data_IF_406086946202
#
_entry.id   IF_406086946202
#
_cell.length_a   1.000
_cell.length_b   1.000
_cell.length_c   1.000
_cell.angle_alpha   90.00
_cell.angle_beta   90.00
_cell.angle_gamma   90.00
#
_symmetry.space_group_name_H-M   'P 1'
#
loop_
_entity.id
_entity.type
_entity.pdbx_description
1 polymer ?
#
# COMPACT_ATOMS: atom_id res chain seq x y z
N UNK A 1 26.92 12.94 -9.01
CA UNK A 1 27.08 11.93 -8.05
C UNK A 1 26.94 12.79 -6.55
N UNK A 2 27.25 13.57 -6.10
CA UNK A 2 26.81 14.39 -5.12
C UNK A 2 26.11 14.52 -4.25
N UNK A 3 25.17 15.14 -5.21
CA UNK A 3 24.02 15.83 -5.20
C UNK A 3 22.75 14.49 -4.66
N UNK A 4 23.12 13.41 -5.29
CA UNK A 4 22.07 12.24 -4.88
C UNK A 4 22.73 11.49 -3.88
N UNK A 5 23.72 11.60 -3.57
CA UNK A 5 24.08 11.54 -1.97
C UNK A 5 24.17 11.78 -0.95
N UNK A 6 23.82 13.55 -0.82
CA UNK A 6 22.24 14.34 -0.26
C UNK A 6 21.00 14.02 -0.11
N UNK A 7 20.51 13.54 -1.59
CA UNK A 7 19.36 13.17 -1.23
C UNK A 7 19.02 11.57 -0.73
N UNK A 8 20.10 11.16 -1.12
CA UNK A 8 19.59 9.79 -0.72
C UNK A 8 19.85 9.58 1.50
N UNK A 9 20.23 10.76 1.82
CA UNK A 9 20.06 10.70 3.19
C UNK A 9 18.62 11.27 3.63
N UNK A 10 17.98 11.81 2.60
CA UNK A 10 16.48 12.18 3.34
C UNK A 10 15.69 10.95 2.75
N UNK A 11 15.83 10.47 2.26
CA UNK A 11 15.38 8.89 1.53
C UNK A 11 15.65 8.11 2.27
N UNK A 12 16.26 7.73 3.88
CA UNK A 12 16.67 7.02 4.37
C UNK A 12 16.21 6.04 4.90
N UNK A 13 14.79 6.53 5.18
CA UNK A 13 14.14 5.79 5.43
C UNK A 13 13.24 5.13 5.23
N UNK A 14 13.17 4.58 3.86
CA UNK A 14 12.99 4.08 2.86
C UNK A 14 13.85 3.00 2.09
N UNK A 15 15.01 2.76 2.94
CA UNK A 15 16.33 1.65 2.35
C UNK A 15 15.70 0.74 3.24
N UNK A 16 15.62 -0.10 2.47
CA UNK A 16 14.97 -1.92 3.08
C UNK A 16 16.11 -2.15 3.38
N UNK A 17 16.38 -3.14 4.96
CA UNK A 17 17.01 -3.89 5.77
C UNK A 17 17.58 -4.91 4.83
N UNK A 18 17.23 -5.28 3.83
CA UNK A 18 17.52 -6.44 2.70
C UNK A 18 18.18 -6.39 1.77
N UNK A 19 19.04 -5.58 2.22
CA UNK A 19 20.07 -5.01 0.80
C UNK A 19 21.59 -6.14 1.31
N UNK A 20 21.39 -6.81 1.96
CA UNK A 20 22.37 -7.50 1.92
C UNK A 20 22.38 -9.13 1.12
N UNK A 21 23.25 -9.93 1.06
CA UNK A 21 23.26 -11.15 0.79
C UNK A 21 21.90 -12.68 1.15
N UNK A 22 21.53 -13.05 0.78
CA UNK A 22 20.40 -13.88 1.32
C UNK A 22 20.14 -15.29 0.19
N UNK A 23 20.50 -16.16 1.04
CA UNK A 23 20.60 -17.70 0.65
C UNK A 23 19.60 -17.95 0.40
N UNK A 24 18.43 -17.74 0.70
CA UNK A 24 16.64 -17.86 1.03
C UNK A 24 16.61 -18.09 -0.53
N UNK A 25 17.02 -16.67 -0.78
CA UNK A 25 16.77 -16.47 -3.15
C UNK A 25 16.82 -17.56 -3.77
N UNK A 26 17.52 -18.86 -3.16
CA UNK A 26 18.02 -20.07 -3.79
C UNK A 26 16.37 -21.32 -3.62
N UNK A 27 15.80 -20.67 -2.65
CA UNK A 27 14.74 -21.76 -2.37
C UNK A 27 13.54 -21.24 -2.63
N UNK A 28 13.30 -19.22 -2.85
CA UNK A 28 11.86 -18.70 -3.15
C UNK A 28 11.80 -18.75 -3.83
N UNK A 29 13.25 -18.24 -4.97
CA UNK A 29 13.32 -18.48 -6.25
C UNK A 29 13.00 -16.14 -6.53
N UNK A 30 13.08 -15.69 -5.10
CA UNK A 30 12.40 -14.41 -5.25
C UNK A 30 13.66 -13.35 -5.36
N UNK A 31 14.01 -12.58 -6.26
CA UNK A 31 15.33 -11.78 -6.51
C UNK A 31 15.08 -10.30 -5.34
N UNK A 32 16.41 -10.31 -5.10
CA UNK A 32 16.48 -9.26 -4.03
C UNK A 32 15.24 -8.05 -3.97
N UNK A 33 15.16 -7.55 -4.97
CA UNK A 33 14.84 -6.17 -5.30
C UNK A 33 12.83 -6.05 -4.78
N UNK A 34 13.03 -7.56 -4.94
CA UNK A 34 11.25 -8.06 -4.97
C UNK A 34 11.63 -8.14 -3.17
N UNK A 35 12.34 -8.97 -2.69
CA UNK A 35 12.35 -9.12 -1.43
C UNK A 35 11.91 -7.70 -0.60
N UNK A 36 12.58 -6.85 -0.93
CA UNK A 36 12.77 -5.28 -0.24
C UNK A 36 11.54 -4.43 -0.47
N UNK A 37 10.55 -5.12 -1.64
CA UNK A 37 9.10 -4.66 -2.03
C UNK A 37 8.34 -4.87 -1.20
N UNK A 38 8.56 -6.29 -1.07
CA UNK A 38 7.15 -6.61 -0.34
C UNK A 38 7.41 -6.96 1.48
N UNK A 39 8.86 -6.47 1.51
CA UNK A 39 8.95 -5.90 3.08
C UNK A 39 8.67 -4.56 3.05
N UNK A 40 8.40 -3.83 2.50
CA UNK A 40 8.23 -2.69 2.78
C UNK A 40 6.47 -2.39 2.97
N UNK A 41 5.96 -3.11 1.48
CA UNK A 41 4.77 -3.20 1.52
C UNK A 41 4.15 -3.95 2.95
N UNK A 42 4.79 -4.73 3.15
CA UNK A 42 3.91 -5.46 4.70
C UNK A 42 4.11 -4.81 5.49
N UNK A 43 5.56 -4.09 6.09
CA UNK A 43 5.80 -3.09 7.06
C UNK A 43 4.62 -1.92 6.77
N UNK A 44 4.24 -0.92 5.76
CA UNK A 44 3.07 0.03 5.38
C UNK A 44 1.90 -1.12 5.86
N UNK A 45 1.42 -2.27 6.26
CA UNK A 45 0.32 -3.01 6.73
C UNK A 45 0.16 -3.58 7.84
N UNK A 46 1.53 -3.40 8.39
CA UNK A 46 1.58 -3.45 10.07
C UNK A 46 1.91 -4.80 9.97
N UNK A 47 2.50 -5.88 8.58
CA UNK A 47 2.45 -7.14 9.16
C UNK A 47 3.56 -7.80 8.45
N UNK A 48 4.87 -6.68 9.22
CA UNK A 48 5.69 -7.56 8.47
C UNK A 48 7.03 -9.04 9.19
N UNK A 49 6.05 -9.09 10.05
CA UNK A 49 6.14 -10.62 11.34
C UNK A 49 5.74 -11.96 10.10
N UNK A 50 5.20 -11.49 9.14
CA UNK A 50 4.53 -12.32 8.25
C UNK A 50 5.06 -12.88 6.83
N UNK A 51 6.52 -12.24 6.65
CA UNK A 51 7.14 -12.11 5.56
C UNK A 51 7.32 -13.50 5.26
N UNK A 52 7.97 -14.52 5.92
CA UNK A 52 8.29 -16.06 5.83
C UNK A 52 6.71 -16.65 5.09
N UNK A 53 5.72 -16.48 5.66
CA UNK A 53 4.39 -17.37 5.52
C UNK A 53 4.31 -16.63 3.61
N UNK A 54 5.02 -15.40 3.55
CA UNK A 54 4.56 -14.78 1.73
C UNK A 54 5.32 -15.48 1.19
N UNK A 55 6.68 -15.37 1.67
CA UNK A 55 7.69 -16.10 1.06
C UNK A 55 7.48 -17.76 0.62
N UNK A 56 6.58 -18.51 1.34
CA UNK A 56 6.42 -19.99 1.29
C UNK A 56 5.14 -19.96 0.24
N UNK A 57 4.23 -18.90 0.20
CA UNK A 57 3.30 -18.65 -0.79
C UNK A 57 3.78 -18.28 -2.09
N UNK A 58 4.58 -17.65 -2.53
CA UNK A 58 5.00 -17.05 -3.38
C UNK A 58 5.12 -18.43 -4.90
N UNK A 59 5.77 -19.64 -4.20
CA UNK A 59 5.97 -20.48 -5.02
C UNK A 59 4.51 -21.02 -5.83
N UNK A 60 3.68 -21.21 -4.73
CA UNK A 60 2.07 -21.87 -5.30
C UNK A 60 1.32 -21.15 -6.10
N UNK A 61 1.06 -19.76 -5.78
CA UNK A 61 0.53 -18.36 -6.19
C UNK A 61 1.60 -18.72 -8.30
N UNK A 62 2.55 -18.37 -7.90
CA UNK A 62 3.31 -18.84 -9.17
C UNK A 62 3.16 -20.45 -10.20
N UNK A 63 2.55 -21.58 -9.36
CA UNK A 63 2.02 -22.32 -9.65
C UNK A 63 0.80 -22.39 -10.43
N UNK A 64 0.36 -21.85 -9.55
CA UNK A 64 -1.47 -21.87 -9.69
C UNK A 64 -1.46 -20.46 -11.59
N UNK A 65 -0.86 -19.83 -11.30
CA UNK A 65 -0.74 -18.85 -12.38
C UNK A 65 0.54 -19.76 -13.83
N UNK A 66 0.43 -20.93 -13.82
CA UNK A 66 0.96 -21.46 -14.97
C UNK A 66 2.73 -21.15 -15.19
N UNK A 67 3.35 -20.68 -13.87
CA UNK A 67 4.72 -20.42 -13.71
C UNK A 67 5.40 -19.16 -14.73
N UNK A 68 4.77 -18.03 -14.69
CA UNK A 68 5.22 -17.08 -15.05
C UNK A 68 6.42 -16.92 -14.33
N UNK A 69 7.71 -15.88 -15.37
CA UNK A 69 8.85 -15.63 -14.83
C UNK A 69 8.63 -14.55 -13.59
N UNK A 70 9.85 -14.68 -12.52
CA UNK A 70 9.77 -13.83 -11.29
C UNK A 70 11.07 -12.65 -12.08
N UNK A 71 10.30 -11.84 -13.20
CA UNK A 71 10.78 -10.64 -13.33
C UNK A 71 9.88 -9.47 -13.55
N UNK A 72 9.93 -8.48 -13.59
CA UNK A 72 8.92 -6.91 -13.55
C UNK A 72 8.34 -7.38 -14.84
N UNK A 73 7.13 -7.17 -15.16
CA UNK A 73 5.67 -7.19 -13.96
C UNK A 73 5.29 -8.32 -13.27
N UNK A 74 5.88 -9.61 -14.00
CA UNK A 74 4.93 -11.19 -13.42
C UNK A 74 5.58 -11.13 -12.03
N UNK A 75 6.66 -10.75 -11.44
CA UNK A 75 7.25 -10.73 -10.32
C UNK A 75 6.24 -10.22 -9.04
N UNK A 76 5.99 -8.77 -9.47
CA UNK A 76 4.92 -7.74 -8.73
C UNK A 76 4.03 -8.87 -8.58
N UNK A 77 3.21 -8.85 -9.42
CA UNK A 77 1.82 -9.82 -10.01
C UNK A 77 1.77 -11.06 -8.92
N UNK A 78 2.75 -11.73 -8.74
CA UNK A 78 2.88 -13.54 -7.89
C UNK A 78 3.08 -12.30 -6.67
N UNK A 79 3.77 -11.78 -6.24
CA UNK A 79 4.11 -11.66 -4.95
C UNK A 79 2.90 -10.46 -4.09
N UNK A 80 2.47 -9.44 -4.70
CA UNK A 80 1.48 -8.91 -4.33
C UNK A 80 0.36 -9.86 -4.07
N UNK A 81 -0.29 -10.58 -5.15
CA UNK A 81 -1.03 -12.08 -5.05
C UNK A 81 -0.94 -12.61 -3.46
N UNK A 82 0.23 -13.40 -3.80
CA UNK A 82 0.85 -13.89 -2.61
C UNK A 82 0.37 -13.35 -1.06
N UNK A 83 0.49 -11.85 -0.83
CA UNK A 83 0.62 -10.85 0.05
C UNK A 83 -0.77 -10.88 0.30
N UNK A 84 -1.57 -10.47 -0.29
CA UNK A 84 -2.99 -10.65 -0.16
C UNK A 84 -3.70 -11.84 0.42
N UNK A 85 -3.22 -13.12 0.02
CA UNK A 85 -3.24 -14.33 0.66
C UNK A 85 -3.08 -14.66 1.70
N UNK A 86 -2.34 -13.96 2.20
CA UNK A 86 -1.80 -14.11 3.54
C UNK A 86 -2.28 -13.19 4.53
N UNK A 87 -2.70 -12.18 3.74
CA UNK A 87 -3.51 -11.08 4.73
C UNK A 87 -4.68 -11.24 5.19
N UNK A 88 -5.21 -11.72 3.51
CA UNK A 88 -6.93 -12.20 4.05
C UNK A 88 -6.82 -13.82 4.54
N UNK A 89 -6.07 -14.43 5.09
CA UNK A 89 -6.22 -15.86 5.08
C UNK A 89 -6.60 -16.59 4.42
N UNK A 90 -7.01 -16.43 3.59
CA UNK A 90 -7.62 -17.50 2.45
C UNK A 90 -7.07 -16.87 1.01
N UNK A 91 -6.81 -18.54 0.67
CA UNK A 91 -5.80 -17.98 -0.88
C UNK A 91 -7.47 -17.52 -2.07
N UNK A 92 -6.58 -16.56 -2.78
CA UNK A 92 -7.87 -16.14 -3.65
C UNK A 92 -8.99 -15.44 -3.83
N UNK A 93 -9.11 -15.32 -2.60
CA UNK A 93 -10.26 -14.81 -1.70
C UNK A 93 -10.93 -13.31 -2.39
N UNK A 94 -9.66 -12.62 -2.57
CA UNK A 94 -9.73 -11.48 -2.87
C UNK A 94 -8.40 -11.46 -4.08
N UNK A 95 -8.75 -11.59 -5.44
CA UNK A 95 -7.85 -11.42 -6.95
C UNK A 95 -7.98 -9.78 -7.21
N UNK A 96 -6.83 -9.42 -7.59
CA UNK A 96 -6.01 -8.27 -7.56
C UNK A 96 -6.54 -7.95 -9.43
N UNK A 97 -6.51 -6.57 -9.81
CA UNK A 97 -6.90 -6.60 -11.62
C UNK A 97 -5.98 -7.35 -12.45
N UNK A 98 -4.28 -6.92 -11.69
CA UNK A 98 -3.53 -7.67 -12.76
C UNK A 98 -3.41 -8.99 -12.83
N UNK A 99 -3.56 -9.79 -11.61
CA UNK A 99 -4.29 -11.12 -11.59
C UNK A 99 -4.99 -11.89 -12.86
N UNK A 100 -6.23 -10.95 -12.38
CA UNK A 100 -7.28 -10.96 -13.62
C UNK A 100 -6.76 -10.57 -15.21
N UNK A 101 -6.29 -9.49 -15.61
CA UNK A 101 -5.53 -9.12 -16.71
C UNK A 101 -4.76 -10.33 -17.26
N UNK A 102 -3.45 -10.41 -16.26
CA UNK A 102 -3.02 -11.79 -16.64
C UNK A 102 -3.44 -12.79 -17.35
N UNK A 103 -4.75 -13.41 -16.50
CA UNK A 103 -5.31 -14.87 -16.25
C UNK A 103 -5.89 -14.32 -17.88
N UNK A 104 -6.39 -13.18 -18.04
CA UNK A 104 -7.06 -13.10 -19.38
C UNK A 104 -5.97 -13.01 -20.61
N UNK A 105 -5.05 -13.06 -20.54
CA UNK A 105 -4.05 -13.38 -21.57
C UNK A 105 -3.29 -12.12 -21.55
N UNK A 106 -3.91 -10.56 -20.71
CA UNK A 106 -3.31 -9.25 -21.03
C UNK A 106 -1.62 -8.99 -20.96
N UNK A 107 -1.00 -10.26 -20.49
CA UNK A 107 0.68 -10.32 -20.42
C UNK A 107 0.99 -11.28 -21.55
N UNK A 108 0.15 -11.70 -22.25
CA UNK A 108 0.32 -13.01 -23.50
C UNK A 108 0.30 -14.52 -22.65
N UNK A 109 0.70 -15.39 -23.29
CA UNK A 109 0.27 -16.57 -22.99
C UNK A 109 1.15 -17.02 -22.00
N UNK A 110 0.73 -17.80 -20.80
CA UNK A 110 1.29 -18.09 -19.93
C UNK A 110 2.29 -19.11 -19.99
N UNK A 111 3.58 -19.67 -19.31
CA UNK A 111 4.32 -20.41 -19.75
C UNK A 111 3.91 -21.75 -19.53
N UNK A 112 3.66 -22.17 -18.47
CA UNK A 112 2.94 -23.16 -18.21
C UNK A 112 1.09 -23.04 -17.95
N UNK A 113 0.88 -24.22 -17.47
CA UNK A 113 -0.56 -24.86 -17.25
C UNK A 113 -1.09 -23.99 -16.27
N UNK A 114 -2.16 -22.73 -16.22
CA UNK A 114 -2.94 -22.39 -14.97
C UNK A 114 -3.59 -23.10 -14.91
N UNK A 115 -4.01 -22.89 -13.36
CA UNK A 115 -4.80 -23.68 -12.60
C UNK A 115 -6.63 -23.03 -13.23
N UNK A 116 -7.35 -24.12 -13.51
CA UNK A 116 -8.19 -24.12 -13.93
C UNK A 116 -9.31 -23.53 -13.22
N UNK A 117 -9.46 -23.78 -11.97
CA UNK A 117 -10.53 -23.41 -10.61
C UNK A 117 -10.14 -22.02 -10.53
N UNK A 118 -8.90 -21.09 -10.47
CA UNK A 118 -8.67 -20.17 -10.23
C UNK A 118 -8.45 -19.30 -12.04
N UNK A 119 -8.70 -19.72 -12.54
CA UNK A 119 -9.08 -18.91 -13.94
C UNK A 119 -10.11 -18.55 -13.89
N UNK A 120 -11.31 -19.82 -13.16
CA UNK A 120 -12.92 -19.57 -14.17
C UNK A 120 -13.31 -18.94 -12.73
N UNK A 121 -12.46 -18.61 -11.06
CA UNK A 121 -13.13 -17.97 -10.37
C UNK A 121 -12.38 -16.13 -10.73
N UNK A 122 -11.26 -15.91 -11.22
CA UNK A 122 -11.16 -15.15 -11.88
C UNK A 122 -11.65 -14.06 -12.64
N UNK A 123 -11.65 -14.68 -14.22
CA UNK A 123 -12.04 -14.08 -15.28
C UNK A 123 -13.90 -14.86 -15.66
N UNK A 124 -14.45 -15.67 -14.81
CA UNK A 124 -15.20 -16.32 -14.88
C UNK A 124 -15.45 -17.01 -16.21
N UNK A 125 -16.56 -16.48 -17.26
CA UNK A 125 -16.87 -16.61 -18.77
C UNK A 125 -17.06 -15.61 -19.45
N UNK A 126 -15.53 -14.88 -18.86
CA UNK A 126 -14.71 -13.87 -20.10
C UNK A 126 -14.35 -14.84 -21.17
N UNK A 127 -13.42 -13.91 -22.43
CA UNK A 127 -12.86 -15.06 -23.31
C UNK A 127 -11.59 -14.40 -22.74
N UNK A 128 -10.51 -15.31 -22.92
CA UNK A 128 -8.65 -14.99 -23.03
C UNK A 128 -8.61 -14.82 -24.22
N UNK A 129 -7.63 -13.98 -23.89
CA UNK A 129 -7.19 -13.31 -25.15
C UNK A 129 -6.14 -13.88 -25.88
N UNK A 130 -6.26 -14.70 -27.29
CA UNK A 130 -5.82 -15.32 -27.95
C UNK A 130 -4.70 -14.05 -28.71
N UNK A 131 -3.67 -14.54 -28.98
CA UNK A 131 -2.93 -13.20 -29.76
C UNK A 131 -2.01 -12.18 -29.43
N UNK A 132 -1.79 -11.76 -29.74
CA UNK A 132 -0.80 -10.33 -29.31
C UNK A 132 -1.84 -9.43 -28.77
N UNK A 133 -1.50 -8.80 -27.32
CA UNK A 133 -2.43 -8.18 -26.46
C UNK A 133 -2.02 -6.68 -27.45
N UNK A 134 -1.21 -5.92 -27.82
CA UNK A 134 -0.80 -4.99 -28.20
C UNK A 134 -1.73 -4.71 -29.67
N UNK A 135 -1.61 -5.58 -30.19
CA UNK A 135 -2.93 -5.38 -31.26
C UNK A 135 -3.74 -4.87 -30.72
N UNK A 136 -4.56 -4.69 -29.63
CA UNK A 136 -6.18 -4.35 -29.69
C UNK A 136 -5.78 -2.84 -28.81
N UNK A 137 -4.71 -2.00 -28.73
CA UNK A 137 -4.49 -0.90 -28.60
C UNK A 137 -4.82 0.13 -29.60
N UNK A 138 -5.56 0.97 -29.16
CA UNK A 138 -5.78 2.12 -30.03
C UNK A 138 -4.59 3.27 -30.55
N UNK A 139 -4.38 4.20 -31.33
CA UNK A 139 -3.44 5.08 -30.90
C UNK A 139 -4.28 6.19 -30.95
N UNK A 140 -3.26 6.40 -29.33
CA UNK A 140 -4.03 7.88 -28.75
C UNK A 140 -3.23 8.83 -29.03
N UNK A 141 -2.26 9.03 -29.90
CA UNK A 141 -1.30 9.88 -29.75
C UNK A 141 -2.06 11.22 -30.67
N UNK A 142 -2.83 11.12 -31.04
CA UNK A 142 -4.11 12.25 -31.59
C UNK A 142 -4.56 12.96 -30.31
N UNK A 143 -5.06 12.16 -29.41
CA UNK A 143 -5.56 12.58 -27.81
C UNK A 143 -5.08 13.41 -27.38
N UNK A 144 -3.51 12.50 -26.71
CA UNK A 144 -2.63 12.97 -25.86
C UNK A 144 -1.98 14.65 -26.87
N UNK A 145 -2.01 14.61 -27.84
CA UNK A 145 -1.50 16.31 -28.01
C UNK A 145 -2.26 17.04 -28.24
N UNK A 146 -3.37 16.76 -28.40
CA UNK A 146 -5.05 17.75 -28.29
C UNK A 146 -4.95 18.22 -26.43
N UNK A 147 -4.97 16.70 -25.75
CA UNK A 147 -4.55 17.19 -24.50
C UNK A 147 -3.51 18.01 -23.26
N UNK A 148 -2.82 17.57 -23.72
CA UNK A 148 -1.74 18.70 -23.65
C UNK A 148 -0.79 19.86 -23.92
N UNK A 149 -1.80 20.51 -25.01
CA UNK A 149 -1.56 21.29 -26.11
C UNK A 149 -1.15 22.56 -25.11
N UNK A 150 -1.93 23.01 -24.33
CA UNK A 150 -1.66 23.83 -23.52
C UNK A 150 -0.31 23.97 -22.31
N UNK A 151 0.35 22.86 -22.19
CA UNK A 151 1.36 22.92 -21.24
C UNK A 151 2.65 22.01 -21.91
N UNK A 152 2.43 21.66 -22.86
CA UNK A 152 3.46 20.71 -23.93
C UNK A 152 4.50 21.57 -24.53
N UNK A 153 5.74 21.79 -24.66
CA UNK A 153 6.31 22.25 -25.41
C UNK A 153 7.47 21.43 -26.71
N UNK A 154 6.88 20.12 -26.23
CA UNK A 154 8.15 19.21 -27.30
C UNK A 154 7.16 17.73 -27.35
N UNK A 155 7.74 16.97 -28.23
CA UNK A 155 6.80 15.37 -28.42
C UNK A 155 7.05 14.52 -27.34
N UNK A 156 7.99 14.96 -26.02
CA UNK A 156 8.89 14.32 -25.11
C UNK A 156 7.98 14.53 -23.74
N UNK A 157 7.31 16.43 -24.20
CA UNK A 157 6.36 16.35 -22.84
C UNK A 157 5.19 14.95 -23.02
N UNK A 158 4.36 15.49 -24.72
CA UNK A 158 3.31 14.32 -24.85
C UNK A 158 3.46 13.09 -24.26
N UNK A 159 4.89 12.58 -24.42
CA UNK A 159 5.34 10.93 -23.82
C UNK A 159 5.31 11.34 -22.36
N UNK A 160 5.97 11.98 -21.60
CA UNK A 160 5.34 12.54 -20.50
C UNK A 160 4.63 12.36 -20.11
N UNK A 161 3.12 13.18 -20.59
CA UNK A 161 2.30 13.02 -19.99
C UNK A 161 1.27 11.55 -20.29
N UNK A 162 1.42 10.99 -21.55
CA UNK A 162 1.56 9.16 -21.93
C UNK A 162 1.90 8.47 -20.96
N UNK A 163 3.31 8.69 -20.33
CA UNK A 163 3.21 7.80 -19.33
C UNK A 163 3.56 8.16 -17.93
N UNK A 164 2.93 8.91 -17.38
CA UNK A 164 2.79 9.65 -16.30
C UNK A 164 1.39 10.71 -16.39
N UNK A 165 0.67 10.24 -16.70
CA UNK A 165 -0.70 11.54 -16.62
C UNK A 165 -0.45 12.26 -15.44
N UNK A 166 -1.26 12.22 -14.52
CA UNK A 166 -1.29 12.96 -12.96
C UNK A 166 0.04 13.56 -12.66
N UNK A 167 1.13 13.16 -12.79
CA UNK A 167 2.51 13.76 -12.25
C UNK A 167 3.49 14.22 -13.31
N UNK A 168 2.35 13.91 -14.48
CA UNK A 168 3.68 14.26 -15.67
C UNK A 168 2.71 16.01 -15.78
N UNK A 169 1.68 15.97 -15.96
CA UNK A 169 0.63 16.88 -15.72
C UNK A 169 0.97 18.11 -14.96
N UNK A 170 0.88 18.27 -13.35
CA UNK A 170 1.34 18.58 -12.63
C UNK A 170 2.87 19.08 -12.66
N UNK A 171 3.69 18.65 -13.17
CA UNK A 171 5.12 18.58 -13.46
C UNK A 171 5.39 19.56 -14.74
N UNK A 172 4.65 19.40 -15.81
CA UNK A 172 5.30 20.45 -17.05
C UNK A 172 3.91 21.50 -16.73
N UNK A 173 2.87 21.50 -16.13
CA UNK A 173 1.92 22.84 -15.70
C UNK A 173 3.17 23.73 -14.70
N UNK A 174 3.66 23.26 -13.32
CA UNK A 174 4.32 23.93 -12.59
C UNK A 174 5.69 24.53 -13.40
N UNK A 175 6.40 23.54 -14.60
CA UNK A 175 7.43 24.15 -15.82
C UNK A 175 7.04 25.43 -16.17
N UNK A 176 5.97 25.41 -16.73
CA UNK A 176 5.29 26.50 -17.56
C UNK A 176 5.20 27.61 -16.93
N UNK A 177 4.35 27.41 -15.67
CA UNK A 177 4.16 28.75 -14.95
C UNK A 177 5.55 29.24 -14.21
N UNK A 178 6.56 28.49 -14.42
CA UNK A 178 7.64 28.76 -13.47
C UNK A 178 7.84 28.88 -12.29
N UNK A 179 6.94 27.77 -11.62
CA UNK A 179 7.05 27.44 -10.19
C UNK A 179 7.49 26.36 -9.84
N UNK A 180 8.25 25.58 -10.76
CA UNK A 180 8.83 24.28 -10.54
C UNK A 180 10.51 24.59 -9.86
N UNK A 181 10.51 23.74 -8.57
CA UNK A 181 11.61 24.36 -7.34
C UNK A 181 12.61 22.78 -7.79
N UNK A 182 13.56 22.79 -7.59
CA UNK A 182 14.60 21.57 -7.36
C UNK A 182 14.53 21.12 -6.27
N UNK A 183 14.19 19.96 -5.81
CA UNK A 183 13.73 19.46 -4.45
C UNK A 183 14.87 19.98 -3.60
N UNK A 184 14.32 20.38 -2.06
CA UNK A 184 15.02 20.76 -1.06
C UNK A 184 16.52 19.59 -0.99
N UNK A 185 17.45 19.50 -1.18
CA UNK A 185 18.63 18.84 -0.63
C UNK A 185 18.92 18.67 1.44
N UNK A 186 18.11 19.83 1.54
CA UNK A 186 18.65 19.55 3.51
C UNK A 186 17.35 18.71 3.16
N UNK A 187 17.36 17.76 4.86
CA UNK A 187 16.34 17.24 5.24
C UNK A 187 15.63 18.23 5.56
N UNK A 188 13.62 18.21 5.33
CA UNK A 188 13.09 18.91 6.53
C UNK A 188 13.79 18.89 8.17
N UNK A 189 14.04 20.42 8.03
CA UNK A 189 14.08 20.35 9.89
C UNK A 189 13.06 19.66 10.33
N UNK A 190 13.42 18.80 11.26
CA UNK A 190 12.25 17.95 12.02
C UNK A 190 11.95 19.17 12.49
N UNK A 191 10.58 20.08 12.06
CA UNK A 191 9.76 20.46 12.55
C UNK A 191 8.89 19.36 13.46
N UNK A 192 9.93 19.49 14.60
CA UNK A 192 8.62 18.74 15.96
C UNK A 192 7.89 19.47 15.94
N UNK A 193 7.16 19.49 15.06
CA UNK A 193 5.68 19.49 15.72
C UNK A 193 5.41 19.06 16.72
N UNK A 194 5.30 18.78 17.81
CA UNK A 194 4.94 17.99 19.08
C UNK A 194 3.47 17.41 18.99
N UNK A 195 3.29 16.61 17.99
CA UNK A 195 2.26 15.56 18.12
C UNK A 195 2.74 14.53 18.85
N UNK A 196 2.38 15.09 20.19
CA UNK A 196 2.05 14.30 21.19
C UNK A 196 2.21 15.08 22.48
N UNK A 197 1.20 15.20 23.22
CA UNK A 197 1.43 16.20 24.57
C UNK A 197 3.48 16.00 24.99
N UNK A 198 3.73 16.76 25.31
CA UNK A 198 5.10 17.08 25.79
C UNK A 198 5.54 15.65 26.98
N UNK A 199 6.10 14.71 26.47
CA UNK A 199 6.25 13.85 27.54
C UNK A 199 6.96 14.47 28.97
N UNK A 200 6.57 14.36 29.66
CA UNK A 200 6.52 15.19 30.89
C UNK A 200 7.82 14.43 31.79
N UNK A 201 9.21 15.58 31.69
CA UNK A 201 10.06 14.48 31.58
C UNK A 201 10.50 14.38 33.39
N UNK A 202 9.32 15.27 34.16
CA UNK A 202 9.28 15.31 35.53
C UNK A 202 7.53 14.15 35.96
N UNK A 203 7.57 13.46 36.65
CA UNK A 203 5.88 13.09 36.95
C UNK A 203 5.81 12.10 37.79
N UNK A 204 4.63 12.27 38.84
CA UNK A 204 4.79 11.14 39.71
C UNK A 204 3.35 9.82 39.49
N UNK A 205 4.24 8.67 39.87
CA UNK A 205 3.64 7.69 39.78
C UNK A 205 2.52 7.26 41.08
N UNK A 206 1.77 6.55 41.20
CA UNK A 206 1.24 6.41 42.14
C UNK A 206 0.87 4.69 42.16
N UNK A 207 1.60 3.65 43.14
CA UNK A 207 1.07 2.29 43.41
C UNK A 207 1.43 1.83 44.49
N UNK A 208 0.03 1.50 44.60
CA UNK A 208 -0.33 0.92 45.67
C UNK A 208 -0.42 1.74 46.60
N UNK A 209 -1.02 2.61 47.15
CA UNK A 209 -0.75 3.87 47.71
C UNK A 209 0.27 4.46 47.79
N UNK A 210 1.46 4.36 47.56
CA UNK A 210 2.73 4.97 47.31
C UNK A 210 2.75 5.82 46.30
N UNK A 211 3.56 7.07 46.59
CA UNK A 211 3.63 8.10 45.09
C UNK A 211 5.20 8.35 45.05
N UNK A 212 5.66 7.83 43.82
CA UNK A 212 7.18 8.00 43.72
C UNK A 212 7.14 9.18 42.36
N UNK A 213 8.12 9.66 42.94
CA UNK A 213 8.55 11.20 41.75
C UNK A 213 9.85 10.14 41.14
N UNK A 214 8.95 10.58 39.36
CA UNK A 214 9.76 9.90 38.67
C UNK A 214 10.60 11.32 37.71
N UNK A 215 11.93 11.02 37.43
CA UNK A 215 12.36 11.99 36.13
C UNK A 215 13.06 11.40 35.37
N UNK A 216 12.64 11.51 33.90
CA UNK A 216 13.83 10.86 33.15
C UNK A 216 15.07 12.00 32.69
N UNK A 217 16.25 10.83 33.10
CA UNK A 217 17.52 11.35 32.55
C UNK A 217 18.18 11.45 31.25
N UNK A 218 17.40 10.30 30.66
CA UNK A 218 18.20 9.99 29.21
C UNK A 218 17.38 8.75 28.59
N UNK A 219 17.85 8.30 27.39
CA UNK A 219 17.01 7.64 26.62
C UNK A 219 18.55 6.57 26.04
N UNK A 220 18.68 5.32 25.85
CA UNK A 220 19.62 4.58 25.30
C UNK A 220 19.08 4.35 23.87
N UNK A 221 20.20 3.72 22.65
CA UNK A 221 19.70 3.28 21.92
C UNK A 221 18.48 2.56 21.42
N UNK A 222 17.79 2.71 20.40
CA UNK A 222 16.59 1.31 20.71
C UNK A 222 17.44 -0.14 19.94
N UNK A 223 17.39 -0.93 20.74
CA UNK A 223 17.46 -2.27 20.06
C UNK A 223 16.69 -2.99 20.26
N UNK A 224 15.67 -3.53 18.94
CA UNK A 224 15.33 -4.92 18.67
C UNK A 224 13.84 -5.24 19.48
N UNK A 225 13.21 -3.94 19.34
CA UNK A 225 11.94 -3.51 20.06
C UNK A 225 11.98 -3.48 22.04
N UNK A 226 13.34 -3.40 22.11
CA UNK A 226 13.84 -2.75 24.02
C UNK A 226 14.07 -1.22 23.68
N UNK A 227 13.60 -0.59 24.44
CA UNK A 227 14.41 0.72 24.79
C UNK A 227 14.86 0.80 26.31
N UNK A 228 16.08 1.09 26.53
CA UNK A 228 16.34 1.46 27.84
C UNK A 228 16.29 3.22 27.95
N UNK A 229 15.85 3.26 29.23
CA UNK A 229 14.99 4.27 30.23
C UNK A 229 16.27 4.57 30.83
N UNK A 230 17.10 5.72 31.21
CA UNK A 230 17.71 6.11 32.52
C UNK A 230 16.54 7.00 33.30
N UNK A 231 15.80 6.77 34.49
CA UNK A 231 15.47 7.84 35.27
C UNK A 231 15.51 7.82 36.82
N UNK A 232 15.50 8.44 37.85
CA UNK A 232 15.49 8.46 38.97
C UNK A 232 14.09 8.50 39.23
N UNK A 233 14.15 7.22 40.33
CA UNK A 233 13.04 7.35 41.23
C UNK A 233 13.38 7.46 42.84
N UNK A 234 13.10 8.79 43.41
CA UNK A 234 12.62 9.85 44.76
C UNK A 234 14.23 9.98 44.64
N UNK A 235 14.91 10.48 43.47
CA UNK A 235 16.54 10.71 43.49
C UNK A 235 17.34 9.93 43.11
N UNK A 236 16.87 8.52 43.28
CA UNK A 236 17.71 7.52 43.20
C UNK A 236 18.06 7.17 41.36
N UNK A 237 19.17 6.69 41.40
CA UNK A 237 19.00 6.44 39.61
C UNK A 237 18.89 5.09 39.42
N UNK A 238 18.10 4.92 38.66
CA UNK A 238 17.67 3.49 37.99
C UNK A 238 18.14 3.37 36.61
N UNK A 239 17.97 1.70 35.68
CA UNK A 239 17.81 2.09 34.68
C UNK A 239 16.62 0.90 34.13
N UNK A 240 15.83 1.26 33.53
CA UNK A 240 14.93 0.76 33.22
C UNK A 240 14.47 -0.09 31.79
N UNK A 241 14.42 -1.29 31.56
CA UNK A 241 14.34 -2.26 29.99
C UNK A 241 12.85 -1.92 29.72
N UNK A 242 12.51 -0.87 28.84
CA UNK A 242 10.93 -0.98 28.27
C UNK A 242 10.93 -1.62 27.60
N UNK A 243 9.70 -2.47 27.49
CA UNK A 243 9.49 -3.60 26.89
C UNK A 243 7.82 -3.35 25.94
N UNK A 244 7.29 -2.74 24.92
CA UNK A 244 6.30 -2.68 24.65
C UNK A 244 5.51 -4.03 24.22
N UNK A 245 4.63 -4.17 24.81
CA UNK A 245 4.19 -5.20 24.85
C UNK A 245 2.64 -5.17 23.18
N UNK A 246 1.85 -4.10 23.53
CA UNK A 246 1.40 -3.06 22.70
C UNK A 246 1.52 -1.66 22.78
N UNK A 247 1.80 -0.73 21.36
CA UNK A 247 2.34 0.51 21.34
C UNK A 247 0.43 1.25 21.09
N UNK A 248 0.06 1.89 21.71
CA UNK A 248 -0.62 3.15 21.65
C UNK A 248 -0.35 3.86 20.31
N UNK A 249 -1.13 3.40 19.48
CA UNK A 249 -0.55 4.20 18.53
C UNK A 249 -2.06 5.07 18.60
N UNK A 250 -2.16 6.51 18.42
CA UNK A 250 -3.16 7.41 18.33
C UNK A 250 -4.07 6.88 16.62
N UNK A 251 -4.49 6.41 16.78
CA UNK A 251 -5.44 5.63 15.16
C UNK A 251 -5.83 7.80 15.10
N UNK A 252 -5.82 7.85 14.56
CA UNK A 252 -6.01 9.03 13.70
C UNK A 252 -7.97 8.74 13.33
N UNK A 253 -8.88 8.93 14.19
CA UNK A 253 -10.00 8.42 13.98
C UNK A 253 -10.55 9.35 12.64
N UNK A 254 -10.81 8.31 11.41
CA UNK A 254 -11.04 9.01 10.05
C UNK A 254 -12.26 9.69 10.29
N UNK A 255 -12.57 9.90 11.78
CA UNK A 255 -14.15 10.39 11.06
C UNK A 255 -15.67 9.85 11.00
N UNK A 256 -14.97 8.44 10.27
CA UNK A 256 -16.03 7.45 9.31
C UNK A 256 -16.41 6.60 10.51
N UNK A 257 -17.89 6.29 10.27
CA UNK A 257 -18.41 5.08 11.01
C UNK A 257 -17.63 4.04 10.58
N UNK A 258 -17.90 3.36 11.83
CA UNK A 258 -17.46 1.76 11.92
C UNK A 258 -18.48 0.77 10.85
N UNK A 259 -18.28 0.11 10.44
CA UNK A 259 -18.61 -1.17 9.86
C UNK A 259 -19.42 -2.45 10.55
N UNK A 260 -20.85 -2.16 10.74
CA UNK A 260 -21.21 -2.87 11.92
C UNK A 260 -22.53 -3.64 11.26
N UNK A 261 -23.06 -3.14 10.10
CA UNK A 261 -24.45 -3.30 9.28
C UNK A 261 -24.05 -5.00 8.19
N UNK A 262 -25.10 -5.31 7.62
CA UNK A 262 -24.73 -6.36 6.64
C UNK A 262 -24.58 -5.25 5.41
N UNK A 263 -25.22 -4.27 5.24
CA UNK A 263 -25.15 -3.20 4.32
C UNK A 263 -24.21 -2.03 4.21
N UNK A 264 -23.36 -2.52 5.69
CA UNK A 264 -22.04 -1.71 5.30
C UNK A 264 -20.74 -2.49 4.74
N UNK A 265 -20.15 -1.39 3.88
CA UNK A 265 -19.23 -2.04 2.82
C UNK A 265 -18.15 -1.56 3.44
N UNK A 266 -17.07 -2.37 3.65
CA UNK A 266 -16.10 -2.07 4.23
C UNK A 266 -14.56 -2.95 3.18
N UNK A 267 -13.17 -2.22 3.52
CA UNK A 267 -12.07 -2.90 2.71
C UNK A 267 -11.49 -4.01 3.69
N UNK A 268 -10.96 -5.26 2.91
CA UNK A 268 -10.52 -6.20 4.14
C UNK A 268 -9.22 -5.53 4.28
N UNK A 269 -8.21 -4.69 3.75
CA UNK A 269 -6.80 -4.03 3.23
C UNK A 269 -7.04 -2.42 3.62
N UNK A 270 -5.59 -2.31 4.34
CA UNK A 270 -5.55 -0.80 3.80
C UNK A 270 -5.23 0.21 2.53
N UNK A 271 -5.86 0.97 2.25
CA UNK A 271 -5.80 1.41 0.54
C UNK A 271 -5.81 2.65 0.50
N UNK A 272 -5.60 3.35 -0.71
CA UNK A 272 -5.99 4.38 -1.05
C UNK A 272 -7.04 4.29 -2.04
N UNK A 273 -8.01 5.13 -2.02
CA UNK A 273 -9.19 5.27 -3.23
C UNK A 273 -8.73 5.75 -4.21
N UNK A 274 -8.97 4.79 -5.47
CA UNK A 274 -8.65 5.29 -6.79
C UNK A 274 -9.58 6.05 -7.39
N UNK A 275 -10.73 5.54 -7.55
CA UNK A 275 -11.92 5.71 -8.05
C UNK A 275 -13.45 5.55 -7.78
N UNK A 276 -14.62 5.69 -7.45
CA UNK A 276 -15.98 5.47 -7.31
C UNK A 276 -17.14 5.42 -7.97
N UNK A 277 -17.07 4.58 -8.62
CA UNK A 277 -18.11 4.04 -9.52
C UNK A 277 -19.83 3.74 -9.05
N UNK A 278 -19.89 4.55 -7.60
CA UNK A 278 -21.14 4.94 -7.59
C UNK A 278 -21.77 5.90 -6.74
N UNK A 279 -22.94 6.43 -6.42
CA UNK A 279 -23.25 7.64 -5.94
C UNK A 279 -24.55 7.27 -4.97
N UNK A 280 -24.74 8.11 -3.92
CA UNK A 280 -26.16 7.85 -3.22
C UNK A 280 -26.76 7.88 -4.19
N UNK A 281 -27.97 7.22 -3.92
CA UNK A 281 -29.46 6.78 -4.70
C UNK A 281 -29.11 6.07 -5.55
N UNK A 282 -28.00 5.30 -6.04
CA UNK A 282 -27.85 4.49 -6.64
C UNK A 282 -28.32 2.76 -6.02
N UNK A 283 -28.95 1.79 -7.52
CA UNK A 283 -29.37 0.60 -7.39
C UNK A 283 -28.09 0.13 -7.70
N UNK A 284 -27.78 -1.02 -6.72
CA UNK A 284 -26.77 -2.08 -6.70
C UNK A 284 -27.55 -3.40 -6.53
N UNK A 285 -26.65 -4.71 -7.15
CA UNK A 285 -26.63 -5.69 -7.42
C UNK A 285 -25.62 -6.30 -6.88
N UNK A 286 -25.56 -7.44 -6.09
CA UNK A 286 -24.79 -8.50 -5.60
C UNK A 286 -23.22 -8.33 -6.64
N UNK A 287 -21.92 -8.16 -6.27
CA UNK A 287 -21.21 -8.46 -7.25
C UNK A 287 -20.61 -7.22 -8.47
N UNK A 288 -21.80 -5.79 -8.40
CA UNK A 288 -21.50 -4.35 -8.83
C UNK A 288 -20.35 -4.61 -8.28
N UNK A 289 -19.42 -3.20 -8.83
CA UNK A 289 -18.22 -2.86 -8.83
C UNK A 289 -18.71 -1.26 -8.03
N UNK A 290 -18.15 -1.14 -6.62
CA UNK A 290 -18.45 -0.07 -5.89
C UNK A 290 -17.44 1.19 -5.94
N UNK A 291 -16.30 0.82 -6.04
CA UNK A 291 -14.89 1.86 -5.75
C UNK A 291 -13.72 0.77 -6.33
N UNK A 292 -12.74 1.23 -6.33
CA UNK A 292 -11.53 0.83 -6.42
C UNK A 292 -10.48 1.52 -5.44
N UNK A 293 -9.99 0.26 -4.85
CA UNK A 293 -8.86 0.98 -4.11
C UNK A 293 -7.44 0.59 -4.19
N UNK A 294 -6.35 1.16 -4.36
CA UNK A 294 -5.05 0.78 -4.69
C UNK A 294 -4.57 0.26 -3.18
N UNK A 295 -3.97 -0.94 -3.67
CA UNK A 295 -3.23 -1.46 -2.50
C UNK A 295 -2.15 -1.87 -2.69
N UNK A 296 -0.74 -1.51 -2.00
CA UNK A 296 0.54 -1.88 -2.66
C UNK A 296 0.91 -1.83 -4.19
N UNK A 297 0.21 -0.71 -4.85
CA UNK A 297 0.57 -0.37 -6.19
C UNK A 297 -0.47 -1.12 -7.27
N UNK A 298 -0.92 -1.76 -6.61
CA UNK A 298 -2.20 -2.95 -7.40
C UNK A 298 -3.62 -2.27 -7.22
N UNK A 299 -4.31 -2.38 -8.30
CA UNK A 299 -5.69 -2.22 -8.08
C UNK A 299 -6.71 -2.80 -8.11
N UNK A 300 -7.86 -2.87 -6.81
CA UNK A 300 -8.83 -3.67 -6.70
C UNK A 300 -9.96 -3.23 -6.32
N UNK A 301 -10.60 -3.89 -7.15
CA UNK A 301 -12.08 -3.78 -6.80
C UNK A 301 -12.96 -4.20 -5.68
N UNK A 302 -13.61 -3.30 -4.97
CA UNK A 302 -14.45 -3.34 -4.11
C UNK A 302 -15.97 -3.50 -4.70
N UNK A 303 -16.51 -4.65 -4.25
CA UNK A 303 -18.10 -4.68 -5.48
C UNK A 303 -19.06 -5.07 -3.80
N UNK A 304 -20.09 -4.59 -4.48
CA UNK A 304 -21.64 -5.36 -3.78
C UNK A 304 -21.53 -6.59 -3.33
N UNK A 305 -21.38 -6.60 -1.56
CA UNK A 305 -21.91 -7.82 -0.86
C UNK A 305 -23.40 -8.52 -1.06
N UNK A 306 -24.28 -7.71 -1.48
CA UNK A 306 -26.00 -6.82 -0.69
C UNK A 306 -26.50 -6.16 -2.17
N UNK A 307 -27.27 -6.85 -2.28
CA UNK A 307 -28.25 -5.99 -3.33
C UNK A 307 -29.31 -4.61 -2.60
N UNK A 308 -28.94 -3.95 -2.90
CA UNK A 308 -30.13 -2.42 -2.49
C UNK A 308 -29.48 -1.00 -2.78
N UNK A 309 -30.26 -0.18 -2.70
CA UNK A 309 -29.74 1.05 -2.58
C UNK A 309 -28.51 1.50 -1.77
N UNK A 310 -28.02 2.68 -2.70
CA UNK A 310 -26.69 3.54 -1.58
C UNK A 310 -26.99 4.37 -0.90
N UNK A 311 -27.09 4.26 0.25
CA UNK A 311 -27.31 5.52 1.34
C UNK A 311 -26.35 6.23 1.65
N UNK A 312 -25.39 6.10 1.68
CA UNK A 312 -24.35 7.07 2.13
C UNK A 312 -22.58 6.57 0.96
N UNK A 313 -22.26 7.26 0.48
CA UNK A 313 -20.70 7.24 0.02
C UNK A 313 -19.78 7.86 1.27
N UNK A 314 -18.97 7.20 1.82
CA UNK A 314 -18.13 7.83 2.98
C UNK A 314 -16.87 8.39 2.43
N UNK A 315 -16.69 8.10 1.29
CA UNK A 315 -15.40 7.99 0.79
C UNK A 315 -14.81 8.90 -0.35
N UNK A 316 -13.87 9.97 -0.77
CA UNK A 316 -13.44 10.68 -2.00
C UNK A 316 -12.32 9.69 -2.34
N UNK A 317 -11.92 10.57 -3.64
CA UNK A 317 -10.65 10.06 -4.57
C UNK A 317 -9.92 10.62 -4.09
N UNK A 318 -8.41 9.30 -3.67
CA UNK A 318 -7.46 9.91 -2.83
C UNK A 318 -7.14 9.50 -1.62
N UNK A 319 -8.46 9.30 -0.84
CA UNK A 319 -9.03 8.93 0.40
C UNK A 319 -7.96 7.58 0.82
N UNK A 320 -7.69 7.81 2.15
CA UNK A 320 -6.94 6.54 2.92
C UNK A 320 -8.10 5.69 3.64
N UNK A 321 -8.50 4.64 3.43
CA UNK A 321 -9.01 3.36 3.78
C UNK A 321 -8.30 2.85 4.60
N UNK A 322 -9.22 2.06 5.68
CA UNK A 322 -8.47 0.77 6.73
C UNK A 322 -9.83 0.41 6.76
N UNK A 323 -10.04 -1.41 7.23
CA UNK A 323 -10.64 -2.32 7.60
C UNK A 323 -11.63 -1.82 8.44
N UNK A 324 -12.66 -2.67 8.71
CA UNK A 324 -13.68 -2.05 9.62
C UNK A 324 -14.25 -0.32 9.48
N UNK A 325 -14.06 0.91 9.00
CA UNK A 325 -14.54 1.67 8.17
C UNK A 325 -15.63 1.66 7.81
N UNK A 326 -17.02 1.94 7.87
CA UNK A 326 -17.85 1.99 6.88
C UNK A 326 -17.74 2.56 5.74
N UNK A 327 -17.22 2.54 4.44
CA UNK A 327 -16.78 3.29 3.44
C UNK A 327 -18.08 3.58 2.57
N UNK A 328 -18.75 2.64 2.60
CA UNK A 328 -20.50 3.02 1.25
C UNK A 328 -20.98 2.60 2.27
N UNK A 329 -22.54 2.58 2.32
CA UNK A 329 -23.81 2.25 3.22
C UNK A 329 -24.88 1.84 2.06
N UNK A 330 -25.57 0.51 2.20
CA UNK A 330 -26.60 -0.24 1.20
C UNK A 330 -27.60 -0.34 2.29
N UNK A 331 -28.74 0.31 2.19
CA UNK A 331 -30.14 0.13 2.58
C UNK A 331 -30.75 -1.60 2.12
N UNK A 332 -30.67 -2.66 2.75
CA UNK A 332 -30.75 -4.00 2.37
C UNK A 332 -31.99 -4.25 2.01
#
# INVERSE_FOLDING_TARGET
>A
ADYFKDIRKKYHQYESAYSGVDTGVLLNQVPGGMMSNLANQLKEQGALERIDEVFAEIPQVRKDLGFPPLVTPTSQIVGTQAVVNILTGTRYKTITNEVKLYLQGGYGRAPGKVDVSLLAHAIGNEEVLEGRPADLLSNEMGKLRADTAAFAKSEEDVLIYAMFPDIGQVFLEQRELGTLKPESLLAPEQTTTPTGAPLATEFNISLHGETYNIQLTGAGPHEQHQRHLYLTVDGIPEEVLLEPLNEYTAQTESGRPSSNGPGDISTSMPGNVVDIMVKDGDKVAIGDPLFVIEVMKMETEIKAQVEGHVTAVNIQKGDRVTPGEALIQIDV
#
